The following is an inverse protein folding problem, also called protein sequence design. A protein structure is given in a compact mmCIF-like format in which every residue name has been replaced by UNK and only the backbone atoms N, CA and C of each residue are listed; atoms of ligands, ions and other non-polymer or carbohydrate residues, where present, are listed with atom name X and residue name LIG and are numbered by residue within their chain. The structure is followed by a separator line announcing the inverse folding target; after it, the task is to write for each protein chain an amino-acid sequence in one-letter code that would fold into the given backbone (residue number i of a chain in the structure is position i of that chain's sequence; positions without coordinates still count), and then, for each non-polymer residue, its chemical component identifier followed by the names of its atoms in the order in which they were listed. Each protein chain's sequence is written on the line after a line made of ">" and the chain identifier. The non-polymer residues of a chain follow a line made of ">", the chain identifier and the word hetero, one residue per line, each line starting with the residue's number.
data_IF_139290799970
#
_entry.id   IF_139290799970
#
_cell.length_a   1.000
_cell.length_b   1.000
_cell.length_c   1.000
_cell.angle_alpha   90.00
_cell.angle_beta   90.00
_cell.angle_gamma   90.00
#
_symmetry.space_group_name_H-M   'P 1'
#
loop_
_entity.id
_entity.type
_entity.pdbx_description
1 polymer ?
#
# COMPACT_ATOMS: atom_id res chain seq x y z
N UNK A 1 -6.99 -8.72 -3.56
CA UNK A 1 -8.52 -9.14 -4.62
C UNK A 1 -8.93 -7.38 -3.99
N UNK A 2 -9.72 -7.11 -5.19
CA UNK A 2 -10.10 -5.87 -5.44
C UNK A 2 -11.85 -5.62 -5.53
N UNK A 3 -11.95 -4.34 -4.34
CA UNK A 3 -13.58 -4.37 -4.17
C UNK A 3 -14.60 -3.10 -4.78
N UNK A 4 -13.95 -2.45 -5.49
CA UNK A 4 -14.64 -1.86 -6.40
C UNK A 4 -16.15 -2.22 -7.39
N UNK A 5 -14.93 -3.08 -8.41
CA UNK A 5 -16.30 -3.57 -9.37
C UNK A 5 -17.04 -4.08 -8.79
N UNK A 6 -17.47 -4.46 -7.13
CA UNK A 6 -18.97 -5.22 -7.00
C UNK A 6 -19.19 -6.72 -7.33
N UNK A 7 -18.34 -7.17 -8.10
CA UNK A 7 -18.72 -8.96 -8.43
C UNK A 7 -18.49 -9.79 -7.10
N UNK A 8 -18.88 -10.71 -7.19
CA UNK A 8 -19.18 -11.64 -6.90
C UNK A 8 -17.73 -12.25 -5.57
N UNK A 9 -16.42 -11.73 -6.18
CA UNK A 9 -14.69 -12.21 -5.80
C UNK A 9 -14.74 -10.50 -5.05
N UNK A 10 -15.10 -9.72 -5.84
CA UNK A 10 -14.72 -8.56 -4.96
C UNK A 10 -15.72 -8.44 -3.27
N UNK A 11 -16.79 -8.82 -3.46
CA UNK A 11 -17.81 -8.93 -2.55
C UNK A 11 -17.00 -9.81 -1.10
N UNK A 12 -16.78 -11.43 -1.38
CA UNK A 12 -16.36 -12.38 -0.96
C UNK A 12 -14.91 -12.05 -0.03
N UNK A 13 -14.02 -11.73 -1.54
CA UNK A 13 -12.90 -11.08 -1.22
C UNK A 13 -12.86 -9.94 0.18
N UNK A 14 -13.12 -9.19 -0.07
CA UNK A 14 -13.65 -7.69 0.87
C UNK A 14 -14.08 -8.65 2.73
N UNK A 15 -15.08 -9.50 2.84
CA UNK A 15 -15.88 -9.97 3.34
C UNK A 15 -14.38 -11.10 4.17
N UNK A 16 -13.81 -12.19 3.59
CA UNK A 16 -12.26 -12.65 3.99
C UNK A 16 -11.51 -12.10 4.71
N UNK A 17 -10.81 -10.76 3.85
CA UNK A 17 -9.90 -10.08 4.35
C UNK A 17 -9.82 -9.32 5.60
N UNK A 18 -11.44 -8.73 5.82
CA UNK A 18 -11.66 -7.68 6.53
C UNK A 18 -11.90 -8.91 7.86
N UNK A 19 -12.68 -9.54 7.38
CA UNK A 19 -12.80 -10.92 8.70
C UNK A 19 -11.08 -11.28 9.84
N UNK A 20 -10.30 -11.21 8.81
CA UNK A 20 -8.82 -11.15 9.43
C UNK A 20 -8.37 -10.55 10.55
N UNK A 21 -9.44 -9.17 10.66
CA UNK A 21 -9.32 -8.08 11.85
C UNK A 21 -9.85 -8.72 13.23
N UNK A 22 -10.91 -9.84 13.18
CA UNK A 22 -11.60 -10.81 14.26
C UNK A 22 -11.26 -11.69 14.88
N UNK A 23 -9.82 -11.86 14.49
CA UNK A 23 -8.66 -12.61 15.27
C UNK A 23 -7.86 -11.64 16.55
N UNK A 24 -8.32 -10.54 16.42
CA UNK A 24 -7.60 -9.73 17.26
C UNK A 24 -8.38 -9.67 18.82
N UNK A 25 -8.16 -10.52 19.95
CA UNK A 25 -8.47 -10.42 21.13
C UNK A 25 -9.51 -9.04 21.93
N UNK A 26 -10.86 -9.32 22.25
CA UNK A 26 -11.23 -8.37 23.05
C UNK A 26 -12.17 -7.47 21.62
N UNK A 27 -11.13 -6.76 21.05
CA UNK A 27 -11.49 -5.90 20.11
C UNK A 27 -12.25 -6.23 18.83
N UNK A 28 -11.76 -7.31 17.94
CA UNK A 28 -11.54 -7.68 16.91
C UNK A 28 -12.69 -7.92 15.90
N UNK A 29 -14.24 -8.15 16.87
CA UNK A 29 -15.38 -8.21 16.31
C UNK A 29 -15.77 -6.65 15.92
N UNK A 30 -15.78 -5.73 16.90
CA UNK A 30 -15.62 -3.95 17.14
C UNK A 30 -15.45 -3.51 15.81
N UNK A 31 -13.95 -3.89 15.56
CA UNK A 31 -13.16 -3.26 14.62
C UNK A 31 -13.80 -4.06 13.34
N UNK A 32 -13.66 -5.02 12.97
CA UNK A 32 -14.61 -5.92 11.73
C UNK A 32 -15.98 -5.09 11.47
N UNK A 33 -16.66 -4.66 12.40
CA UNK A 33 -17.83 -3.93 11.86
C UNK A 33 -17.68 -2.54 12.06
N UNK A 34 -16.69 -1.96 12.46
CA UNK A 34 -16.38 -0.60 12.22
C UNK A 34 -16.09 -0.37 11.16
N UNK A 35 -14.69 -1.40 10.56
CA UNK A 35 -14.23 -1.11 8.93
C UNK A 35 -15.61 -1.59 7.67
N UNK A 36 -16.84 -2.00 8.10
CA UNK A 36 -17.69 -2.49 7.03
C UNK A 36 -19.10 -1.32 7.19
N UNK A 37 -18.64 -0.38 8.81
CA UNK A 37 -20.14 0.72 9.14
C UNK A 37 -21.66 -0.19 9.00
N UNK A 38 -21.49 -1.28 9.43
CA UNK A 38 -22.52 -2.33 9.49
C UNK A 38 -22.50 -3.58 10.25
N UNK A 39 -23.39 -4.45 9.98
CA UNK A 39 -23.36 -5.83 10.68
C UNK A 39 -23.04 -7.30 9.39
N UNK A 40 -22.28 -6.58 7.82
CA UNK A 40 -21.91 -7.04 6.54
C UNK A 40 -21.39 -6.28 6.43
N UNK A 41 -20.83 -6.54 5.28
CA UNK A 41 -19.83 -5.87 3.51
C UNK A 41 -21.32 -5.48 3.15
N UNK A 42 -21.24 -4.30 3.04
CA UNK A 42 -22.50 -3.57 2.06
C UNK A 42 -22.38 -2.26 2.15
N UNK A 43 -23.33 -1.21 1.21
CA UNK A 43 -23.29 0.32 0.15
C UNK A 43 -22.27 0.99 1.18
N UNK A 44 -22.28 1.07 2.20
CA UNK A 44 -21.21 1.42 3.53
C UNK A 44 -20.10 1.47 3.66
N UNK A 45 -19.48 0.42 3.27
CA UNK A 45 -18.18 -0.54 3.06
C UNK A 45 -17.94 0.03 1.30
N UNK A 46 -18.30 -0.35 0.87
CA UNK A 46 -17.98 0.22 -0.21
C UNK A 46 -17.87 1.48 -0.74
N UNK A 47 -18.48 2.81 -0.26
CA UNK A 47 -18.21 4.15 -0.23
C UNK A 47 -17.19 4.53 0.48
N UNK A 48 -16.90 4.01 1.29
CA UNK A 48 -15.09 4.31 2.08
C UNK A 48 -14.30 3.35 1.68
N UNK A 49 -14.52 2.46 1.02
CA UNK A 49 -13.21 2.02 0.25
C UNK A 49 -13.25 2.49 -0.93
N UNK A 50 -14.00 2.95 -1.43
CA UNK A 50 -13.85 3.88 -2.87
C UNK A 50 -12.38 4.86 -2.32
N UNK A 51 -13.16 5.65 -0.98
CA UNK A 51 -12.45 6.63 -0.35
C UNK A 51 -11.21 6.33 -0.19
N UNK A 52 -10.82 5.00 0.09
CA UNK A 52 -9.65 4.65 1.00
C UNK A 52 -8.55 4.72 -0.64
N UNK A 53 -9.41 3.78 -1.62
CA UNK A 53 -8.71 3.59 -2.69
C UNK A 53 -8.42 4.63 -3.63
N UNK A 54 -9.01 6.46 -3.61
CA UNK A 54 -8.77 7.23 -3.92
C UNK A 54 -7.48 7.65 -3.44
N UNK A 55 -7.28 8.15 -2.15
CA UNK A 55 -6.83 8.90 -0.98
C UNK A 55 -5.21 7.92 -1.12
N UNK A 56 -5.11 6.71 -0.82
CA UNK A 56 -3.96 5.86 -0.42
C UNK A 56 -2.85 6.18 -1.36
N UNK A 57 -3.18 6.01 -2.99
CA UNK A 57 -2.20 6.51 -3.89
C UNK A 57 -0.93 7.71 -4.27
N UNK A 58 -2.49 8.44 -3.50
CA UNK A 58 -1.14 9.81 -2.84
C UNK A 58 -0.76 9.98 -1.53
N UNK A 59 -1.00 8.72 -0.78
CA UNK A 59 -0.29 8.58 0.16
C UNK A 59 1.11 7.80 0.21
N UNK A 60 0.81 6.81 -0.73
CA UNK A 60 2.36 6.63 -0.90
C UNK A 60 2.86 7.02 -2.35
N UNK A 61 2.56 7.89 -2.97
CA UNK A 61 3.09 9.12 -3.52
C UNK A 61 4.15 9.55 -2.51
N UNK A 62 3.61 10.31 -1.62
CA UNK A 62 4.36 10.71 -0.37
C UNK A 62 5.11 10.19 0.07
N UNK A 63 4.97 8.54 0.66
CA UNK A 63 5.99 8.05 1.19
C UNK A 63 7.32 7.41 0.14
N UNK A 64 7.12 7.39 -1.26
CA UNK A 64 7.87 7.33 -2.20
C UNK A 64 9.26 8.43 -2.57
N UNK A 65 8.29 9.85 -2.29
CA UNK A 65 9.50 10.72 -1.99
C UNK A 65 10.29 10.68 -0.94
N UNK A 66 9.76 10.52 0.05
CA UNK A 66 10.47 10.09 1.36
C UNK A 66 11.70 9.03 1.13
N UNK A 67 11.18 8.20 0.89
CA UNK A 67 11.68 6.59 0.40
C UNK A 67 13.19 7.28 -0.27
N UNK A 68 12.82 7.92 -1.82
CA UNK A 68 13.86 8.62 -2.66
C UNK A 68 14.43 10.08 -2.10
N UNK A 69 14.04 10.19 -0.91
CA UNK A 69 14.90 11.23 -0.10
C UNK A 69 15.89 10.31 0.26
N UNK A 70 16.03 9.82 1.41
CA UNK A 70 16.43 8.51 2.22
C UNK A 70 17.90 7.81 1.22
N UNK A 71 17.25 7.24 -0.05
CA UNK A 71 18.12 6.93 -0.43
C UNK A 71 19.29 7.88 -1.35
N UNK A 72 18.39 9.32 -1.58
CA UNK A 72 20.07 10.07 -1.91
C UNK A 72 20.95 10.88 -1.21
N UNK A 73 20.39 10.41 0.18
CA UNK A 73 21.52 10.81 1.55
C UNK A 73 22.51 9.81 1.37
N UNK A 74 21.85 8.68 0.90
CA UNK A 74 22.96 7.61 1.09
C UNK A 74 23.85 7.24 -0.61
N UNK A 75 22.88 7.21 -1.45
CA UNK A 75 23.36 6.57 -2.61
C UNK A 75 22.57 5.20 -3.01
N UNK A 76 22.68 4.89 -3.97
CA UNK A 76 22.38 3.48 -4.44
C UNK A 76 23.68 2.73 -4.16
N UNK A 77 23.39 1.17 -2.93
CA UNK A 77 23.62 0.40 -3.66
C UNK A 77 24.40 -0.83 -5.00
N UNK A 78 25.65 -1.16 -4.76
CA UNK A 78 25.81 -1.82 -5.98
C UNK A 78 25.93 -3.53 -5.83
N UNK A 79 26.13 -4.47 -6.83
CA UNK A 79 25.90 -6.02 -6.69
C UNK A 79 26.95 -6.61 -5.48
N UNK A 80 28.24 -5.72 -5.45
CA UNK A 80 29.63 -6.35 -4.67
C UNK A 80 29.53 -6.09 -3.26
N UNK A 81 27.94 -4.94 -3.21
CA UNK A 81 28.23 -4.35 -1.46
C UNK A 81 29.35 -3.84 -1.16
N UNK A 82 30.14 -3.35 -1.82
CA UNK A 82 31.48 -2.49 -1.63
C UNK A 82 31.32 -1.30 -1.66
N UNK A 83 32.14 0.00 -0.73
CA UNK A 83 32.02 1.38 -1.34
C UNK A 83 32.24 2.01 -2.84
N UNK A 84 31.22 2.15 -3.66
CA UNK A 84 31.18 2.56 -4.77
C UNK A 84 31.72 4.23 -5.04
N UNK A 85 32.14 4.62 -3.84
CA UNK A 85 32.52 6.29 -4.44
C UNK A 85 33.79 6.41 -5.17
N UNK A 86 34.75 5.31 -5.38
CA UNK A 86 35.72 5.52 -6.31
C UNK A 86 35.44 5.30 -8.08
N UNK A 87 34.26 4.94 -7.95
CA UNK A 87 33.64 4.67 -9.08
C UNK A 87 31.95 5.15 -9.97
N UNK A 88 31.35 6.88 -9.25
CA UNK A 88 30.18 6.97 -9.40
C UNK A 88 30.18 7.56 -10.87
N UNK A 89 29.12 7.09 -11.46
CA UNK A 89 28.81 7.68 -12.82
C UNK A 89 27.77 8.69 -12.85
N UNK A 90 27.71 9.63 -13.84
CA UNK A 90 25.96 10.50 -13.71
C UNK A 90 25.42 9.74 -14.04
N UNK A 91 24.19 9.96 -13.32
CA UNK A 91 22.43 8.91 -13.39
C UNK A 91 22.28 9.47 -14.75
N UNK A 92 22.52 10.66 -15.69
CA UNK A 92 22.15 11.18 -17.07
C UNK A 92 23.38 11.34 -17.90
N UNK A 93 23.58 10.14 -19.19
CA UNK A 93 22.74 9.51 -19.51
C UNK A 93 22.73 8.66 -19.16
N UNK A 94 23.23 8.00 -18.58
CA UNK A 94 23.91 5.93 -18.64
C UNK A 94 22.57 5.37 -18.00
N UNK A 95 21.58 5.89 -16.96
CA UNK A 95 20.87 5.19 -16.71
C UNK A 95 19.33 5.63 -16.71
N UNK A 96 18.91 7.10 -17.20
CA UNK A 96 18.21 7.72 -18.52
C UNK A 96 17.92 6.42 -19.74
N UNK A 97 19.01 5.74 -20.29
CA UNK A 97 18.76 5.19 -21.18
C UNK A 97 18.74 3.66 -21.14
N UNK A 98 18.79 3.12 -19.93
CA UNK A 98 19.11 1.90 -19.27
C UNK A 98 17.83 1.64 -19.19
#
# INVERSE_FOLDING_TARGET
>A
IYVLPWGQMSFWGATVITNLLSAIPYLGHDLVQWVWGGFAVDNATLTRFFTFHFILPFIVLAMTMIHLMFLHETGSNNPTGLNSNVDKIPFHPYFTYK
#
